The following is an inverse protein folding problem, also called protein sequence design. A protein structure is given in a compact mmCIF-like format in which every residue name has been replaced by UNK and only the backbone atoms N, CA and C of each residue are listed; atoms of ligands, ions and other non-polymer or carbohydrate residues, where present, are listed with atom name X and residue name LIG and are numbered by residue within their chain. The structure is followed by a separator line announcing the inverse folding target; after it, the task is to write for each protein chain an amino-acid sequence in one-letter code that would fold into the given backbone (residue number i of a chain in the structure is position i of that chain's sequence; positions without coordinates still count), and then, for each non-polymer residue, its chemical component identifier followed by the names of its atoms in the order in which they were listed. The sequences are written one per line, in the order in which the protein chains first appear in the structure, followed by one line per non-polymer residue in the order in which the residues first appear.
data_IF_820276307828
#
_entry.id   IF_820276307828
#
_cell.length_a   1.000
_cell.length_b   1.000
_cell.length_c   1.000
_cell.angle_alpha   90.00
_cell.angle_beta   90.00
_cell.angle_gamma   90.00
#
_symmetry.space_group_name_H-M   'P 1'
#
loop_
_entity.id
_entity.type
_entity.pdbx_description
1 polymer ?
#
# COMPACT_ATOMS: atom_id res chain seq x y z
N UNK A 1 -23.36 -11.52 5.41
CA UNK A 1 -22.24 -12.71 4.99
C UNK A 1 -22.90 -13.83 5.15
N UNK A 2 -23.69 -14.22 3.63
CA UNK A 2 -23.85 -15.40 3.67
C UNK A 2 -22.95 -16.59 2.57
N UNK A 3 -21.84 -16.52 3.46
CA UNK A 3 -20.33 -17.11 2.78
C UNK A 3 -20.75 -18.67 3.53
N UNK A 4 -20.59 -19.63 2.73
CA UNK A 4 -21.07 -21.17 3.44
C UNK A 4 -19.50 -21.19 4.24
N UNK A 5 -18.50 -21.24 3.80
CA UNK A 5 -17.41 -21.24 4.48
C UNK A 5 -17.23 -20.11 5.87
N UNK A 6 -17.43 -19.08 5.99
CA UNK A 6 -17.19 -18.11 6.88
C UNK A 6 -18.46 -18.86 8.21
N UNK A 7 -19.80 -19.77 7.32
CA UNK A 7 -21.00 -19.98 8.08
C UNK A 7 -20.34 -21.21 8.91
N UNK A 8 -18.91 -21.98 8.20
CA UNK A 8 -18.63 -23.23 8.79
C UNK A 8 -17.76 -22.80 9.83
N UNK A 9 -16.77 -21.65 9.23
CA UNK A 9 -15.77 -21.71 10.61
C UNK A 9 -16.81 -20.93 12.14
N UNK A 10 -17.56 -20.29 11.81
CA UNK A 10 -18.02 -20.13 13.12
C UNK A 10 -18.85 -21.29 13.76
N UNK A 11 -19.74 -22.07 13.03
CA UNK A 11 -20.05 -22.95 13.72
C UNK A 11 -19.22 -24.37 14.43
N UNK A 12 -18.08 -24.10 13.68
CA UNK A 12 -16.97 -25.16 14.61
C UNK A 12 -15.62 -24.25 15.30
N UNK A 13 -16.20 -23.00 15.95
CA UNK A 13 -15.09 -21.99 16.65
C UNK A 13 -14.02 -21.95 15.87
N UNK A 14 -13.45 -22.01 14.57
CA UNK A 14 -12.25 -21.89 13.89
C UNK A 14 -11.98 -20.42 13.77
N UNK A 15 -10.89 -20.06 13.84
CA UNK A 15 -10.63 -18.35 13.88
C UNK A 15 -10.81 -18.07 12.55
N UNK A 16 -11.30 -17.21 12.21
CA UNK A 16 -11.40 -15.98 11.09
C UNK A 16 -10.91 -14.77 11.16
N UNK A 17 -9.44 -14.55 10.12
CA UNK A 17 -9.27 -13.21 10.39
C UNK A 17 -9.05 -12.53 8.54
N UNK A 18 -9.45 -11.10 8.99
CA UNK A 18 -8.84 -10.54 8.01
C UNK A 18 -8.10 -10.71 7.08
N UNK A 19 -7.75 -10.31 5.54
CA UNK A 19 -6.55 -10.69 4.69
C UNK A 19 -5.68 -9.51 5.21
N UNK A 20 -5.93 -8.78 5.49
CA UNK A 20 -5.15 -7.46 5.39
C UNK A 20 -4.30 -7.52 7.04
N UNK A 21 -5.18 -8.30 7.89
CA UNK A 21 -4.46 -8.81 9.08
C UNK A 21 -3.26 -9.34 9.53
N UNK A 22 -4.03 -10.59 8.48
CA UNK A 22 -2.75 -11.45 8.25
C UNK A 22 -1.58 -11.35 7.57
N UNK A 23 -1.61 -10.73 6.35
CA UNK A 23 -1.00 -10.15 5.91
C UNK A 23 0.19 -8.84 6.51
N UNK A 24 -0.30 -7.80 7.01
CA UNK A 24 0.32 -7.22 8.07
C UNK A 24 1.23 -7.92 9.18
N UNK A 25 0.71 -8.52 9.95
CA UNK A 25 1.58 -9.66 10.59
C UNK A 25 2.62 -11.01 9.92
N UNK A 26 2.63 -10.85 8.73
CA UNK A 26 3.45 -11.83 8.15
C UNK A 26 4.65 -11.11 7.63
N UNK A 27 4.62 -9.16 7.84
CA UNK A 27 5.64 -8.43 7.55
C UNK A 27 6.10 -7.85 8.83
N UNK A 28 5.63 -7.90 9.47
CA UNK A 28 5.29 -7.15 11.02
C UNK A 28 7.16 -6.93 11.33
N UNK A 29 7.98 -7.88 11.25
CA UNK A 29 8.83 -8.05 11.23
C UNK A 29 10.54 -7.36 10.11
N UNK A 30 9.37 -6.67 9.45
CA UNK A 30 10.40 -6.32 7.73
C UNK A 30 10.27 -4.85 7.82
N UNK A 31 11.17 -4.13 7.24
CA UNK A 31 11.04 -2.66 6.89
C UNK A 31 10.17 -2.50 5.75
N UNK A 32 9.06 -2.34 6.22
CA UNK A 32 8.14 -2.02 4.89
C UNK A 32 7.95 -0.90 3.72
N UNK A 33 7.58 -0.92 2.43
CA UNK A 33 7.48 -0.55 1.43
C UNK A 33 6.23 -0.58 0.74
N UNK A 34 5.35 0.25 1.59
CA UNK A 34 3.86 0.07 0.93
C UNK A 34 3.55 1.29 -0.22
N UNK A 35 3.38 0.53 -1.52
CA UNK A 35 2.65 1.34 -2.26
C UNK A 35 1.04 1.32 -2.54
N UNK A 36 0.57 2.55 -2.65
CA UNK A 36 -1.03 2.67 -2.81
C UNK A 36 -1.34 3.76 -4.30
N UNK A 37 -2.35 3.44 -4.45
CA UNK A 37 -3.15 4.76 -5.40
C UNK A 37 -3.67 4.48 -6.41
N UNK A 38 -4.89 4.79 -6.91
CA UNK A 38 -5.78 4.67 -7.66
C UNK A 38 -4.84 3.68 -8.95
N UNK A 39 -4.20 4.03 -9.80
CA UNK A 39 -3.49 3.21 -11.04
C UNK A 39 -1.63 3.30 -10.92
N UNK A 40 -1.14 2.25 -11.91
CA UNK A 40 -0.04 2.49 -11.22
C UNK A 40 1.37 1.77 -10.03
N UNK A 41 0.10 1.20 -9.20
CA UNK A 41 0.45 0.25 -8.27
C UNK A 41 1.35 -0.93 -7.99
N UNK A 42 1.09 -1.36 -9.26
CA UNK A 42 1.47 -3.20 -9.68
C UNK A 42 2.58 -2.34 -10.69
N UNK A 43 2.79 -1.68 -11.17
CA UNK A 43 3.88 -1.45 -12.06
C UNK A 43 4.74 -0.49 -11.28
N UNK A 44 4.85 -0.02 -10.23
CA UNK A 44 5.65 0.90 -9.12
C UNK A 44 6.40 -0.23 -8.39
N UNK A 45 5.23 -0.90 -7.82
CA UNK A 45 5.50 -2.12 -6.72
C UNK A 45 6.65 -3.08 -7.33
N UNK A 46 6.47 -3.52 -8.88
CA UNK A 46 7.41 -4.20 -9.65
C UNK A 46 8.93 -3.26 -9.45
N UNK A 47 9.10 -2.18 -10.08
CA UNK A 47 9.98 -1.43 -10.11
C UNK A 47 10.61 -1.14 -8.94
N UNK A 48 10.28 -1.14 -7.80
CA UNK A 48 10.79 -1.17 -6.61
C UNK A 48 11.28 -2.30 -5.91
N UNK A 49 11.17 -3.70 -6.63
CA UNK A 49 10.98 -4.67 -6.30
C UNK A 49 12.34 -4.98 -6.87
N UNK A 50 12.57 -4.83 -8.03
CA UNK A 50 13.18 -4.81 -9.10
C UNK A 50 14.64 -3.84 -9.00
N UNK A 51 14.96 -3.09 -7.48
CA UNK A 51 15.81 -2.01 -7.66
C UNK A 51 16.41 -2.62 -6.47
N UNK A 52 16.01 -3.20 -5.37
CA UNK A 52 15.93 -3.76 -4.18
C UNK A 52 16.94 -5.18 -4.75
N UNK A 53 16.06 -5.93 -5.47
CA UNK A 53 16.97 -7.45 -5.84
C UNK A 53 17.84 -7.14 -6.25
N UNK A 54 17.98 -6.46 -7.49
CA UNK A 54 19.41 -5.78 -8.03
C UNK A 54 20.24 -5.70 -7.01
N UNK A 55 20.24 -5.04 -5.96
CA UNK A 55 21.02 -4.09 -4.82
C UNK A 55 21.37 -5.67 -4.57
N UNK A 56 20.97 -6.68 -4.29
CA UNK A 56 21.20 -7.86 -3.92
C UNK A 56 20.51 -7.86 -2.07
N UNK A 57 19.15 -6.97 -1.55
CA UNK A 57 18.78 -6.61 -0.79
C UNK A 57 17.97 -8.08 -0.15
N UNK A 58 17.55 -9.03 -1.47
CA UNK A 58 16.60 -9.96 -1.23
C UNK A 58 14.75 -9.77 -0.65
N UNK A 59 14.14 -8.84 -1.21
CA UNK A 59 12.94 -8.47 -0.31
C UNK A 59 12.22 -9.09 -0.70
N UNK A 60 10.78 -9.57 0.93
CA UNK A 60 9.54 -10.10 0.56
C UNK A 60 8.97 -9.26 0.10
N UNK A 61 7.99 -10.07 -1.36
CA UNK A 61 7.72 -8.95 -2.57
C UNK A 61 6.08 -9.35 -2.47
N UNK A 62 4.90 -8.69 -2.43
CA UNK A 62 3.53 -9.11 -2.42
C UNK A 62 3.06 -7.89 -3.38
N UNK A 63 2.38 -8.19 -4.49
CA UNK A 63 1.51 -7.88 -5.79
C UNK A 63 0.62 -7.95 -5.57
N UNK A 64 0.03 -6.96 -6.63
CA UNK A 64 -1.51 -7.46 -7.05
C UNK A 64 -1.54 -8.32 -8.11
N UNK A 65 -0.87 -8.28 -9.23
CA UNK A 65 -0.47 -9.03 -10.27
C UNK A 65 0.84 -9.80 -10.48
N UNK A 66 1.08 -10.88 -11.29
CA UNK A 66 2.19 -11.40 -11.29
C UNK A 66 3.45 -10.91 -11.86
N UNK A 67 4.24 -10.89 -11.78
CA UNK A 67 5.86 -9.95 -11.88
C UNK A 67 6.49 -11.13 -12.61
N UNK A 68 6.76 -10.25 -14.18
CA UNK A 68 7.33 -11.30 -14.97
C UNK A 68 8.64 -12.10 -14.44
N UNK A 69 9.81 -11.28 -13.67
CA UNK A 69 10.91 -11.65 -13.50
C UNK A 69 11.05 -12.87 -12.32
N UNK A 70 10.06 -13.22 -11.95
CA UNK A 70 9.67 -14.23 -11.15
C UNK A 70 8.45 -14.97 -10.82
N UNK A 71 7.28 -14.70 -12.22
CA UNK A 71 6.46 -15.61 -12.65
C UNK A 71 5.60 -15.72 -11.44
N UNK A 72 5.27 -14.69 -10.49
CA UNK A 72 4.61 -14.66 -9.33
C UNK A 72 4.13 -13.59 -8.91
N UNK A 73 3.08 -13.46 -8.16
CA UNK A 73 2.54 -12.55 -7.48
C UNK A 73 2.88 -12.29 -5.73
N UNK A 74 4.13 -12.68 -5.72
CA UNK A 74 4.08 -12.98 -3.88
C UNK A 74 5.57 -13.96 -4.22
N UNK A 75 7.00 -13.60 -3.41
CA UNK A 75 7.95 -14.11 -3.39
C UNK A 75 8.69 -13.67 -1.68
N UNK A 76 8.76 -14.68 -1.10
CA UNK A 76 9.35 -14.73 0.15
C UNK A 76 10.61 -14.03 0.50
N UNK A 77 11.57 -13.00 0.69
CA UNK A 77 13.02 -12.97 0.68
C UNK A 77 13.08 -13.14 1.91
N UNK A 78 14.63 -13.16 1.83
CA UNK A 78 15.59 -13.47 3.50
C UNK A 78 15.83 -11.75 3.94
N UNK A 79 15.54 -11.28 3.38
CA UNK A 79 16.19 -9.83 3.72
C UNK A 79 15.16 -9.36 4.55
N UNK A 80 15.59 -7.73 5.18
CA UNK A 80 14.95 -7.19 5.77
C UNK A 80 13.74 -6.23 5.36
N UNK A 81 13.43 -6.05 4.34
CA UNK A 81 12.36 -5.73 3.20
C UNK A 81 11.18 -6.24 2.49
N UNK A 82 10.45 -5.43 2.65
CA UNK A 82 8.94 -6.04 2.34
C UNK A 82 8.84 -4.85 1.69
N UNK A 83 7.84 -5.06 0.30
CA UNK A 83 7.42 -4.41 -0.75
C UNK A 83 6.26 -4.85 -1.03
N UNK A 84 4.91 -3.98 -0.87
CA UNK A 84 4.02 -4.30 -0.73
C UNK A 84 2.74 -3.65 -1.46
N UNK A 85 2.78 -4.18 -2.67
CA UNK A 85 0.92 -3.15 -3.05
C UNK A 85 -0.26 -3.23 -2.24
N UNK A 86 -0.94 -2.32 -1.89
CA UNK A 86 -2.17 -2.25 -1.07
C UNK A 86 -3.15 -1.60 -1.87
N UNK A 87 -4.36 -2.41 -1.89
CA UNK A 87 -5.25 -2.10 -2.44
C UNK A 87 -6.14 -0.50 -0.97
N UNK A 88 -6.60 0.37 -1.76
CA UNK A 88 -7.26 0.87 -1.36
C UNK A 88 -8.92 0.97 -1.48
N UNK A 89 -9.16 0.26 -1.93
CA UNK A 89 -10.75 -0.20 -2.34
C UNK A 89 -11.49 -0.23 -0.86
N UNK A 90 -11.31 -0.94 -0.27
CA UNK A 90 -12.01 -1.28 0.75
C UNK A 90 -11.48 -0.86 1.92
N UNK A 91 -10.01 0.09 2.03
CA UNK A 91 -9.52 0.87 3.73
C UNK A 91 -8.80 -0.19 3.86
N UNK A 92 -8.81 -1.37 3.56
CA UNK A 92 -7.39 -2.31 3.84
C UNK A 92 -6.16 -2.00 3.99
N UNK A 93 -5.74 -1.20 3.34
CA UNK A 93 -4.24 -0.52 3.22
C UNK A 93 -4.28 0.30 4.31
N UNK A 94 -4.96 0.56 4.77
CA UNK A 94 -4.07 1.56 6.77
C UNK A 94 -3.99 0.23 7.81
N UNK A 95 -4.56 -1.05 7.45
CA UNK A 95 -4.05 -2.15 8.12
C UNK A 95 -2.69 -2.35 7.83
N UNK A 96 -2.15 -2.03 7.19
CA UNK A 96 -0.66 -2.47 6.60
C UNK A 96 0.36 -1.75 7.98
N UNK A 97 1.78 -2.48 8.29
CA UNK A 97 3.11 -1.57 8.77
C UNK A 97 3.81 -0.68 8.55
N UNK A 98 3.43 0.59 7.91
CA UNK A 98 3.86 1.55 7.01
C UNK A 98 5.24 1.45 7.88
N UNK A 99 6.63 1.66 7.05
CA UNK A 99 7.62 2.43 7.62
C UNK A 99 7.97 3.76 6.44
N UNK A 100 7.59 3.06 4.53
CA UNK A 100 7.89 3.91 4.05
C UNK A 100 6.90 3.85 2.60
N UNK A 101 6.66 4.66 2.32
CA UNK A 101 4.59 4.62 1.37
C UNK A 101 4.75 5.53 0.49
N UNK A 102 4.30 4.94 -1.07
CA UNK A 102 4.55 5.57 -2.14
C UNK A 102 3.32 5.84 -2.31
N UNK A 103 2.68 7.05 -3.12
CA UNK A 103 1.50 7.30 -3.36
C UNK A 103 1.23 7.46 -4.73
N UNK A 104 1.00 7.07 -5.66
CA UNK A 104 1.01 7.22 -7.10
C UNK A 104 -0.26 8.39 -7.69
N UNK A 105 -1.06 8.36 -7.44
CA UNK A 105 -2.28 9.14 -7.99
C UNK A 105 -3.80 8.71 -6.91
N UNK A 106 -4.31 9.62 -7.24
CA UNK A 106 -6.23 9.56 -6.49
C UNK A 106 -6.59 9.72 -7.35
N UNK A 107 -7.53 8.99 -8.10
CA UNK A 107 -8.71 9.16 -8.74
C UNK A 107 -9.94 8.75 -7.70
N UNK A 108 -10.69 10.03 -8.03
CA UNK A 108 -12.10 9.38 -7.21
C UNK A 108 -12.88 8.15 -7.90
N UNK A 109 -12.42 6.88 -7.16
CA UNK A 109 -13.02 5.60 -7.57
C UNK A 109 -13.71 4.96 -6.41
N UNK A 110 -14.07 3.93 -5.82
CA UNK A 110 -14.60 3.19 -4.73
C UNK A 110 -15.54 3.83 -3.72
N UNK A 111 -16.38 4.65 -4.22
CA UNK A 111 -17.96 5.59 -3.72
C UNK A 111 -18.68 4.87 -3.26
N UNK A 112 -18.48 3.27 -3.07
CA UNK A 112 -19.39 1.96 -3.10
C UNK A 112 -18.82 1.81 -1.51
N UNK A 113 -17.87 2.20 -1.36
CA UNK A 113 -16.64 1.87 -0.15
C UNK A 113 -17.21 3.23 0.59
N UNK A 114 -16.14 4.00 0.52
CA UNK A 114 -15.96 5.51 0.62
C UNK A 114 -17.34 6.22 1.05
N UNK A 115 -18.17 6.14 0.62
CA UNK A 115 -19.43 7.43 0.39
C UNK A 115 -19.45 8.36 -0.27
N UNK A 116 -18.37 8.87 -0.20
CA UNK A 116 -17.84 10.06 -1.10
C UNK A 116 -16.53 10.76 -0.83
N UNK A 117 -15.86 11.58 -1.67
CA UNK A 117 -14.60 11.90 -2.44
C UNK A 117 -14.10 12.27 -0.92
N UNK A 118 -14.51 12.93 0.40
CA UNK A 118 -13.70 13.55 1.45
C UNK A 118 -13.85 12.19 2.18
N UNK A 119 -14.37 11.07 2.27
CA UNK A 119 -14.17 9.87 3.14
C UNK A 119 -12.51 9.19 2.28
N UNK A 120 -12.56 9.06 0.76
CA UNK A 120 -11.84 8.70 0.47
C UNK A 120 -10.22 9.86 0.23
N UNK A 121 -10.42 11.22 0.32
CA UNK A 121 -9.49 11.84 0.94
C UNK A 121 -9.13 11.89 1.91
N UNK A 122 -9.80 11.57 3.56
CA UNK A 122 -8.98 11.19 4.23
C UNK A 122 -8.67 9.91 4.57
N UNK A 123 -9.28 9.14 4.06
CA UNK A 123 -8.36 7.78 4.01
C UNK A 123 -6.90 7.93 3.73
N UNK A 124 -6.61 8.56 1.96
CA UNK A 124 -4.82 8.80 1.83
C UNK A 124 -3.99 9.51 2.84
N UNK A 125 -4.76 10.53 3.42
CA UNK A 125 -4.06 11.69 4.24
C UNK A 125 -3.67 10.75 5.68
N UNK A 126 -4.20 10.08 5.80
CA UNK A 126 -4.35 9.31 7.54
C UNK A 126 -3.36 8.14 6.95
N UNK A 127 -3.19 7.27 5.40
CA UNK A 127 -2.13 7.02 4.91
C UNK A 127 -1.07 7.26 5.20
N UNK A 128 -0.93 8.41 4.40
CA UNK A 128 0.58 9.36 4.64
C UNK A 128 0.91 9.91 5.85
N UNK A 129 0.05 10.05 6.79
CA UNK A 129 0.50 10.31 8.27
C UNK A 129 0.77 9.23 9.23
N UNK A 130 0.24 8.16 8.79
CA UNK A 130 0.96 6.84 9.18
C UNK A 130 2.49 6.42 9.23
N UNK A 131 3.06 6.91 8.03
CA UNK A 131 4.37 7.18 7.89
C UNK A 131 5.29 7.78 8.80
N UNK A 132 5.73 6.71 9.86
CA UNK A 132 6.83 7.44 10.69
C UNK A 132 7.79 8.22 10.26
N UNK A 133 8.15 9.18 11.57
CA UNK A 133 9.01 10.14 11.26
C UNK A 133 10.77 9.38 10.63
N UNK A 134 10.86 8.45 11.41
CA UNK A 134 12.39 7.05 10.94
C UNK A 134 11.99 7.05 8.98
N UNK A 135 10.59 7.49 8.88
CA UNK A 135 10.71 6.47 7.15
C UNK A 135 10.14 8.20 6.47
N UNK A 136 9.44 7.71 4.90
CA UNK A 136 9.59 8.50 4.43
C UNK A 136 8.25 8.33 3.30
N UNK A 137 7.60 9.53 3.21
CA UNK A 137 6.57 9.20 2.05
C UNK A 137 6.64 9.75 0.59
N UNK A 138 6.56 9.02 -0.31
CA UNK A 138 6.72 9.17 -1.74
C UNK A 138 5.68 9.92 -2.31
N UNK A 139 5.81 10.91 -3.28
CA UNK A 139 4.23 11.35 -3.54
C UNK A 139 4.39 11.69 -4.56
N UNK A 140 3.62 11.43 -5.63
CA UNK A 140 3.26 11.81 -7.26
C UNK A 140 2.85 13.21 -7.33
N UNK A 141 3.20 14.27 -7.29
CA UNK A 141 2.68 15.72 -7.57
C UNK A 141 1.86 15.86 -8.83
N UNK A 142 2.14 15.50 -9.98
CA UNK A 142 1.47 15.17 -11.11
C UNK A 142 -0.33 15.27 -10.86
N UNK A 143 -0.45 14.64 -9.78
CA UNK A 143 -1.73 14.02 -9.90
C UNK A 143 -2.61 15.43 -8.77
N UNK A 144 -3.64 16.17 -9.36
CA UNK A 144 -4.38 17.26 -8.91
C UNK A 144 -4.79 17.32 -7.73
N UNK A 145 -5.46 15.78 -7.19
CA UNK A 145 -5.75 15.12 -6.46
C UNK A 145 -5.19 15.18 -4.82
N UNK A 146 -3.83 15.27 -5.71
CA UNK A 146 -3.10 14.55 -4.56
C UNK A 146 -2.39 16.20 -3.80
N UNK A 147 -1.90 16.95 -4.85
CA UNK A 147 -2.08 18.66 -4.84
C UNK A 147 -3.23 18.85 -3.36
N UNK A 148 -3.96 18.93 -3.78
CA UNK A 148 -5.30 19.33 -2.85
C UNK A 148 -5.49 18.29 -1.81
N UNK A 149 -5.02 17.47 -1.22
CA UNK A 149 -4.59 16.33 -0.33
C UNK A 149 -3.38 17.06 0.69
N UNK A 150 -2.25 17.19 0.10
CA UNK A 150 -0.79 17.56 0.79
C UNK A 150 -0.91 18.94 1.41
N UNK A 151 -1.90 19.65 1.51
CA UNK A 151 -2.04 20.72 2.32
C UNK A 151 -2.69 20.58 3.47
N UNK A 152 -3.26 19.39 4.12
CA UNK A 152 -3.99 18.47 5.16
C UNK A 152 -3.29 17.51 5.42
N UNK A 153 -2.23 17.03 5.07
CA UNK A 153 -1.03 16.22 5.52
C UNK A 153 -0.14 16.76 6.65
N UNK A 154 -0.48 16.08 7.59
CA UNK A 154 0.83 16.18 8.71
C UNK A 154 2.06 16.01 8.50
N UNK A 155 1.91 14.88 8.13
CA UNK A 155 3.79 14.25 7.93
C UNK A 155 4.25 15.14 6.92
N UNK A 156 5.76 15.26 7.72
CA UNK A 156 6.61 16.85 7.13
C UNK A 156 7.64 15.71 6.42
N UNK A 157 8.00 14.62 6.81
CA UNK A 157 8.82 13.76 5.69
C UNK A 157 8.11 13.05 4.56
N UNK A 158 7.59 14.04 3.90
CA UNK A 158 7.51 14.11 2.28
C UNK A 158 8.30 14.09 1.14
N UNK A 159 9.07 13.20 0.70
CA UNK A 159 9.85 13.60 -0.37
C UNK A 159 8.41 13.63 -2.24
N UNK A 160 8.22 14.45 -2.85
CA UNK A 160 7.80 14.70 -3.91
C UNK A 160 8.50 14.35 -5.35
N UNK A 161 7.33 13.85 -6.45
CA UNK A 161 8.37 13.46 -7.63
C UNK A 161 7.06 13.98 -8.47
N UNK A 162 7.44 14.35 -10.14
CA UNK A 162 6.50 14.49 -11.06
C UNK A 162 7.60 15.20 -12.31
N UNK A 163 7.18 15.32 -13.61
CA UNK A 163 7.18 16.08 -14.28
C UNK A 163 7.33 17.52 -14.61
N UNK A 164 6.62 18.02 -12.91
CA UNK A 164 6.80 19.20 -13.33
C UNK A 164 7.81 19.98 -12.04
N UNK A 165 8.57 20.63 -12.96
CA UNK A 165 9.87 21.28 -12.07
C UNK A 165 9.48 21.99 -10.51
N UNK A 166 8.62 21.99 -10.33
CA UNK A 166 7.97 22.64 -8.91
C UNK A 166 7.33 20.93 -8.00
N UNK A 167 7.73 20.21 -8.78
CA UNK A 167 7.59 19.05 -8.07
C UNK A 167 8.43 18.33 -6.68
#
# INVERSE_FOLDING_TARGET
NNNIEIKFAKKNKIPIYNRAEVLADAVSLKKNIIITGSHGKTTTTSLVAKILTDQKLDPTIINGGVINSFKSNAKLGKGDWAILEADESDGSFLKLPINYSIVTNIDYEHLDYYKNYSNLEKSFIEFINKTPPTGKSVICTDNKNIKKILKRVKNKNIVTYGENRKA
#
